data_IF_344708991610
#
_entry.id   IF_344708991610
#
_cell.length_a   1.000
_cell.length_b   1.000
_cell.length_c   1.000
_cell.angle_alpha   90.00
_cell.angle_beta   90.00
_cell.angle_gamma   90.00
#
_symmetry.space_group_name_H-M   'P 1'
#
loop_
_entity.id
_entity.type
_entity.pdbx_description
1 polymer ?
#
# COMPACT_ATOMS: atom_id res chain seq x y z
N UNK A 1 12.28 5.58 28.06
CA UNK A 1 10.86 6.09 26.86
C UNK A 1 11.26 7.13 26.27
N UNK A 2 11.22 6.68 25.03
CA UNK A 2 10.92 8.01 24.02
C UNK A 2 10.48 7.47 22.85
N UNK A 3 8.84 7.78 23.11
CA UNK A 3 7.73 7.75 21.60
C UNK A 3 8.57 8.23 20.89
N UNK A 4 8.60 7.78 19.62
CA UNK A 4 8.74 7.91 18.37
C UNK A 4 7.82 8.38 17.96
N UNK A 5 6.88 9.51 18.00
CA UNK A 5 5.66 10.11 17.67
C UNK A 5 5.75 9.45 16.27
N UNK A 6 5.23 8.49 15.73
CA UNK A 6 4.63 8.05 13.85
C UNK A 6 3.96 9.27 13.87
N UNK A 7 4.78 10.10 13.42
CA UNK A 7 4.31 11.63 12.55
C UNK A 7 3.93 10.98 10.98
N UNK A 8 2.72 10.84 10.85
CA UNK A 8 1.53 10.31 9.33
C UNK A 8 2.59 9.84 8.50
N UNK A 9 2.73 8.77 8.87
CA UNK A 9 3.60 8.21 7.78
C UNK A 9 2.58 8.37 5.86
N UNK A 10 2.89 9.20 5.22
CA UNK A 10 2.51 9.66 4.01
C UNK A 10 2.64 8.28 3.24
N UNK A 11 1.44 7.68 2.89
CA UNK A 11 1.67 6.59 1.76
C UNK A 11 2.54 6.91 0.46
N UNK A 12 3.94 6.12 0.15
CA UNK A 12 4.22 6.55 -1.16
C UNK A 12 5.43 7.66 -0.76
N UNK A 13 5.71 8.11 0.40
CA UNK A 13 6.96 9.15 1.13
C UNK A 13 7.48 8.02 1.78
N UNK A 14 9.08 8.29 1.76
CA UNK A 14 9.73 7.40 2.52
C UNK A 14 10.76 8.76 3.29
N UNK A 15 10.82 8.91 4.61
CA UNK A 15 12.18 9.76 5.40
C UNK A 15 13.25 9.13 5.49
N UNK A 16 14.58 9.38 5.07
CA UNK A 16 15.82 9.12 5.42
C UNK A 16 16.63 10.06 5.53
N UNK A 17 17.52 9.62 6.68
CA UNK A 17 18.72 10.59 6.92
C UNK A 17 19.53 10.21 6.39
N UNK A 18 20.87 11.04 5.62
CA UNK A 18 22.34 10.81 5.28
C UNK A 18 22.69 11.44 6.53
N UNK A 19 24.09 11.31 6.63
CA UNK A 19 25.29 11.52 7.39
C UNK A 19 26.19 11.35 6.72
N UNK A 20 27.33 12.98 7.32
CA UNK A 20 29.18 12.00 6.50
C UNK A 20 30.00 13.47 7.45
N UNK A 21 30.85 13.03 7.86
CA UNK A 21 32.08 14.03 8.80
C UNK A 21 32.60 15.05 7.48
N UNK A 22 32.95 16.07 8.30
CA UNK A 22 33.57 16.98 7.40
C UNK A 22 34.66 16.75 6.66
N UNK A 23 34.46 17.31 5.10
CA UNK A 23 35.25 16.62 4.02
C UNK A 23 34.78 15.68 3.29
N UNK A 24 33.74 15.12 3.86
CA UNK A 24 32.84 14.58 3.36
C UNK A 24 31.82 15.07 2.26
N UNK A 25 30.98 13.88 1.48
CA UNK A 25 29.33 14.17 1.15
C UNK A 25 28.34 13.37 1.05
N UNK A 26 27.37 13.84 1.63
CA UNK A 26 25.98 12.96 1.62
C UNK A 26 25.42 13.12 -0.23
N UNK A 27 25.77 12.14 -0.59
CA UNK A 27 25.11 11.73 -1.51
C UNK A 27 23.49 11.26 -1.28
N UNK A 28 22.12 12.08 -2.03
CA UNK A 28 20.65 12.26 -2.07
C UNK A 28 20.41 11.22 -3.39
N UNK A 29 20.06 10.50 -3.22
CA UNK A 29 19.69 9.36 -4.50
C UNK A 29 18.62 9.99 -5.83
N UNK A 30 19.97 10.48 -6.84
CA UNK A 30 18.80 10.84 -7.78
C UNK A 30 18.10 9.40 -8.46
N UNK A 31 17.14 9.96 -9.27
CA UNK A 31 16.61 9.08 -9.86
C UNK A 31 17.67 7.85 -10.67
N UNK A 32 18.17 6.92 -10.10
CA UNK A 32 19.03 5.87 -11.12
C UNK A 32 17.70 5.09 -11.45
N UNK A 33 16.25 4.65 -11.66
CA UNK A 33 15.97 4.05 -12.65
C UNK A 33 15.93 2.74 -12.16
N UNK A 34 16.21 1.97 -11.35
CA UNK A 34 16.18 0.89 -11.57
C UNK A 34 15.14 -0.22 -11.59
N UNK A 35 13.87 -0.13 -11.88
CA UNK A 35 12.76 -0.78 -11.96
C UNK A 35 11.88 -0.54 -13.36
N UNK A 36 12.78 -1.29 -14.61
CA UNK A 36 11.57 -1.53 -15.69
C UNK A 36 10.43 -1.44 -15.69
N UNK A 37 9.63 -0.75 -16.32
CA UNK A 37 7.73 -1.44 -16.63
C UNK A 37 8.13 -2.13 -17.49
N UNK A 38 7.43 -3.54 -16.98
CA UNK A 38 7.95 -4.73 -18.73
C UNK A 38 6.40 -4.48 -19.31
N UNK A 39 5.39 -3.33 -19.22
CA UNK A 39 4.41 -2.79 -20.69
C UNK A 39 4.58 -2.09 -21.25
N UNK A 40 5.40 -1.30 -20.93
CA UNK A 40 5.62 0.32 -21.68
C UNK A 40 7.19 0.52 -21.83
N UNK A 41 8.43 -0.19 -21.46
CA UNK A 41 9.37 0.01 -21.64
C UNK A 41 9.97 1.39 -20.86
N UNK A 42 8.95 2.28 -20.63
CA UNK A 42 9.00 3.61 -19.93
C UNK A 42 9.68 4.02 -18.46
N UNK A 43 10.44 4.26 -18.20
CA UNK A 43 10.91 4.68 -16.74
C UNK A 43 9.59 5.38 -15.71
N UNK A 44 9.30 4.84 -15.05
CA UNK A 44 8.62 6.05 -14.10
C UNK A 44 9.51 6.73 -13.22
N UNK A 45 9.81 7.92 -13.32
CA UNK A 45 10.22 8.72 -12.45
C UNK A 45 10.31 7.81 -10.83
N UNK A 46 11.72 7.70 -9.90
CA UNK A 46 11.82 7.88 -8.99
C UNK A 46 11.44 9.11 -8.70
N UNK A 47 9.98 9.23 -7.74
CA UNK A 47 9.57 10.40 -7.21
C UNK A 47 10.46 12.07 -6.86
N UNK A 48 9.84 13.06 -6.65
CA UNK A 48 10.59 14.14 -6.19
C UNK A 48 11.39 13.73 -4.78
N UNK A 49 12.34 14.53 -4.33
CA UNK A 49 13.33 14.50 -3.29
C UNK A 49 12.91 15.56 -2.60
N UNK A 50 12.13 15.68 -1.54
CA UNK A 50 12.34 17.07 -0.75
C UNK A 50 13.12 16.83 0.35
N UNK A 51 14.11 17.98 0.49
CA UNK A 51 15.23 18.13 2.02
C UNK A 51 13.94 18.77 3.16
N UNK A 52 13.58 17.52 4.21
CA UNK A 52 13.19 18.39 5.27
C UNK A 52 13.59 19.40 5.93
N UNK A 53 14.77 18.81 6.42
CA UNK A 53 16.05 19.74 7.50
C UNK A 53 17.83 19.07 7.24
N UNK A 54 17.78 20.17 7.41
CA UNK A 54 19.55 19.85 6.71
C UNK A 54 20.45 20.83 7.87
N UNK A 55 21.44 20.08 8.99
CA UNK A 55 22.43 20.90 9.93
C UNK A 55 23.80 20.53 9.45
N UNK A 56 25.22 21.44 9.62
CA UNK A 56 26.24 21.23 9.97
C UNK A 56 26.41 21.83 11.16
N UNK A 57 27.28 20.81 11.93
CA UNK A 57 28.58 21.37 13.16
C UNK A 57 28.32 20.08 14.02
N UNK A 58 28.57 20.61 15.28
CA UNK A 58 28.82 19.65 16.43
C UNK A 58 27.44 18.33 16.34
N UNK A 59 28.48 17.17 16.04
CA UNK A 59 27.04 15.90 16.35
C UNK A 59 26.63 15.51 17.59
N UNK A 60 27.34 16.24 18.87
CA UNK A 60 26.23 16.11 19.68
C UNK A 60 25.69 17.35 20.68
N UNK A 61 26.11 18.48 20.00
CA UNK A 61 25.72 19.76 21.03
C UNK A 61 24.95 20.61 19.36
N UNK A 62 23.84 20.54 20.05
CA UNK A 62 22.88 21.39 18.59
C UNK A 62 23.04 22.88 18.85
N UNK A 63 23.60 23.21 19.89
CA UNK A 63 24.00 24.80 20.08
C UNK A 63 25.14 25.20 18.75
N UNK A 64 25.74 24.26 18.68
CA UNK A 64 27.07 24.80 17.78
C UNK A 64 26.93 23.95 16.50
N UNK A 65 25.56 24.01 15.32
CA UNK A 65 24.87 24.26 14.67
C UNK A 65 24.56 24.66 14.03
N UNK A 66 24.79 24.86 12.82
CA UNK A 66 23.82 25.79 11.81
C UNK A 66 22.81 25.39 11.10
N UNK A 67 21.76 25.14 10.65
CA UNK A 67 20.89 25.18 9.80
C UNK A 67 21.37 25.45 8.52
N UNK A 68 21.07 25.07 7.60
CA UNK A 68 22.06 24.84 6.49
C UNK A 68 20.64 24.42 5.47
N UNK A 69 19.06 24.24 5.86
CA UNK A 69 18.21 23.60 4.90
C UNK A 69 17.74 24.26 3.92
N UNK A 70 17.40 25.54 3.70
CA UNK A 70 17.34 26.16 2.56
C UNK A 70 18.30 26.33 1.76
N UNK A 71 19.76 26.48 2.16
CA UNK A 71 20.83 26.34 1.39
C UNK A 71 20.84 25.00 0.65
N UNK A 72 20.75 23.86 1.45
CA UNK A 72 20.27 22.66 0.45
C UNK A 72 19.59 22.49 -0.08
N UNK A 73 18.26 23.06 0.12
CA UNK A 73 17.08 23.06 -0.71
C UNK A 73 17.65 23.48 -2.27
N UNK A 74 18.16 24.61 -2.14
CA UNK A 74 18.37 25.76 -3.45
C UNK A 74 19.46 24.90 -4.20
N UNK A 75 20.55 23.64 -3.31
CA UNK A 75 21.89 23.03 -4.20
C UNK A 75 20.86 22.46 -4.94
N UNK A 76 20.11 21.44 -4.28
CA UNK A 76 19.34 20.47 -4.54
C UNK A 76 18.27 20.46 -5.86
N UNK A 77 18.14 21.81 -6.62
CA UNK A 77 17.34 22.26 -7.17
C UNK A 77 17.41 21.19 -8.77
N UNK A 78 16.88 21.01 -9.56
CA UNK A 78 16.48 19.90 -10.93
C UNK A 78 17.78 19.68 -11.93
N UNK A 79 18.79 20.91 -11.82
CA UNK A 79 19.28 20.88 -12.17
C UNK A 79 20.79 21.51 -11.81
N UNK A 80 20.90 20.95 -10.46
CA UNK A 80 22.59 21.16 -9.39
C UNK A 80 22.45 20.11 -8.44
N UNK A 81 23.06 18.95 -8.96
CA UNK A 81 24.03 18.02 -8.44
C UNK A 81 23.01 17.29 -7.31
N UNK A 82 23.47 15.78 -6.99
CA UNK A 82 23.06 14.41 -6.12
C UNK A 82 23.71 14.72 -4.97
N UNK A 83 24.94 15.36 -4.55
CA UNK A 83 25.95 15.45 -4.08
C UNK A 83 25.88 17.13 -3.02
N UNK A 84 25.93 16.79 -1.60
CA UNK A 84 26.12 18.08 -0.60
C UNK A 84 27.54 17.78 -0.11
N UNK A 85 28.24 18.64 -0.23
CA UNK A 85 29.65 18.39 0.44
C UNK A 85 29.69 19.30 1.52
N UNK A 86 30.49 18.27 3.15
CA UNK A 86 30.55 18.92 4.34
C UNK A 86 31.33 19.37 4.59
N UNK A 87 31.49 21.20 4.10
CA UNK A 87 32.42 21.77 4.17
C UNK A 87 32.34 22.91 4.68
N UNK A 88 32.98 23.57 5.80
CA UNK A 88 32.95 24.82 6.32
C UNK A 88 33.13 26.17 5.46
N UNK A 89 33.68 25.71 4.74
CA UNK A 89 33.85 27.27 3.64
C UNK A 89 32.58 27.23 2.71
N UNK A 90 31.33 26.40 3.08
CA UNK A 90 30.46 26.70 2.51
C UNK A 90 28.59 26.66 3.35
N UNK A 91 29.03 26.13 4.72
CA UNK A 91 28.46 25.97 5.49
C UNK A 91 28.90 26.97 6.94
N UNK A 92 29.81 27.69 6.90
CA UNK A 92 30.40 28.21 8.49
C UNK A 92 31.13 27.07 9.12
N UNK A 93 31.69 27.89 10.23
CA UNK A 93 32.42 26.94 10.90
C UNK A 93 31.88 27.27 13.11
N UNK A 94 30.76 26.79 12.79
CA UNK A 94 30.14 27.01 14.37
C UNK A 94 30.40 26.35 14.66
N UNK A 95 30.84 24.96 15.46
CA UNK A 95 32.24 24.40 15.59
C UNK A 95 33.83 24.18 15.98
N UNK A 96 34.20 25.33 16.32
CA UNK A 96 35.41 26.22 15.78
C UNK A 96 36.50 24.97 16.62
N UNK A 97 37.47 24.49 16.30
CA UNK A 97 38.35 22.96 16.66
C UNK A 97 37.63 21.83 17.51
N UNK A 98 36.53 21.45 16.67
CA UNK A 98 35.76 19.97 16.72
C UNK A 98 35.71 19.84 15.57
N UNK A 99 35.61 18.81 15.23
CA UNK A 99 34.85 17.87 13.58
C UNK A 99 33.50 17.68 13.66
N UNK A 100 33.21 18.61 12.16
CA UNK A 100 32.03 18.94 11.95
C UNK A 100 31.38 17.30 11.68
N UNK A 101 29.91 17.84 11.82
CA UNK A 101 29.10 16.68 10.68
C UNK A 101 27.73 17.18 10.00
N UNK A 102 27.88 17.03 8.83
CA UNK A 102 26.66 17.27 8.00
C UNK A 102 25.70 16.21 8.14
N UNK A 103 24.23 16.72 8.30
CA UNK A 103 23.01 15.78 8.55
C UNK A 103 21.96 16.50 7.46
N UNK A 104 21.23 15.38 6.57
CA UNK A 104 20.63 16.06 5.76
C UNK A 104 19.68 15.07 5.91
N UNK A 105 18.33 15.75 6.51
CA UNK A 105 16.93 14.66 6.25
C UNK A 105 15.80 14.81 5.09
N UNK A 106 15.82 13.71 4.29
CA UNK A 106 15.04 14.46 3.12
C UNK A 106 13.77 13.31 2.96
N UNK A 107 12.90 13.54 2.18
CA UNK A 107 11.49 12.52 2.14
C UNK A 107 11.65 12.44 0.50
N UNK A 108 11.42 11.07 0.10
CA UNK A 108 11.71 10.53 -1.03
C UNK A 108 10.33 9.99 -1.24
N UNK A 109 9.70 10.10 -2.77
CA UNK A 109 8.42 9.92 -2.74
C UNK A 109 9.13 8.46 -4.00
N UNK A 110 9.03 7.32 -3.50
CA UNK A 110 9.01 5.98 -4.08
C UNK A 110 8.21 5.89 -4.75
N UNK A 111 7.16 6.49 -4.84
CA UNK A 111 5.80 5.80 -5.19
C UNK A 111 5.33 7.38 -6.29
N UNK A 112 4.90 7.39 -7.54
CA UNK A 112 4.55 8.21 -8.21
C UNK A 112 2.85 8.41 -8.15
N UNK A 113 2.41 9.81 -9.00
CA UNK A 113 0.99 10.61 -8.48
C UNK A 113 -0.26 8.91 -8.84
N UNK A 114 0.03 8.96 -9.87
CA UNK A 114 -0.78 7.39 -10.05
C UNK A 114 -0.80 6.58 -9.13
N UNK A 115 0.21 5.63 -9.15
CA UNK A 115 0.29 4.69 -8.25
C UNK A 115 -0.15 5.19 -6.83
N UNK A 116 0.37 6.01 -6.45
CA UNK A 116 -0.27 6.63 -4.80
C UNK A 116 -1.50 7.12 -5.12
N UNK A 117 -2.62 7.77 -5.49
CA UNK A 117 -3.37 7.75 -6.13
C UNK A 117 -4.24 6.25 -5.88
N UNK A 118 -4.04 5.53 -6.51
CA UNK A 118 -4.22 4.09 -6.48
C UNK A 118 -3.98 3.38 -5.07
N UNK A 119 -3.24 3.18 -4.50
CA UNK A 119 -3.25 3.20 -3.25
C UNK A 119 -3.56 3.67 -2.07
N UNK A 120 -4.12 4.75 -2.16
CA UNK A 120 -4.93 5.60 -1.33
C UNK A 120 -6.45 5.02 -1.71
N UNK A 121 -7.22 4.73 -3.34
CA UNK A 121 -8.47 4.15 -3.17
C UNK A 121 -8.14 2.92 -2.30
N UNK A 122 -6.98 1.85 -2.73
CA UNK A 122 -7.03 0.57 -2.04
C UNK A 122 -7.70 0.70 -0.36
N UNK A 123 -6.56 1.62 -0.26
CA UNK A 123 -6.68 1.95 1.32
C UNK A 123 -8.20 2.15 1.67
N UNK A 124 -8.67 2.96 0.96
CA UNK A 124 -10.13 3.70 1.27
C UNK A 124 -11.04 2.68 1.02
N UNK A 125 -11.37 1.78 0.23
CA UNK A 125 -11.78 0.75 0.11
C UNK A 125 -11.97 -0.49 1.29
N UNK A 126 -10.50 -0.43 1.53
CA UNK A 126 -9.88 -1.69 2.94
C UNK A 126 -10.78 -1.49 3.91
N UNK A 127 -10.97 -0.22 4.22
CA UNK A 127 -11.38 0.87 5.63
C UNK A 127 -13.10 0.57 5.49
N UNK A 128 -13.47 1.31 4.23
CA UNK A 128 -14.91 0.97 3.60
C UNK A 128 -15.86 0.34 4.37
N UNK A 129 -16.96 0.38 5.78
CA UNK A 129 -17.75 -1.18 5.59
C UNK A 129 -17.86 -1.52 4.73
N UNK A 130 -18.06 -2.83 4.42
CA UNK A 130 -19.03 -3.35 3.03
C UNK A 130 -20.62 -2.71 2.92
N UNK A 131 -21.45 -2.82 4.31
CA UNK A 131 -22.53 -2.41 4.63
C UNK A 131 -23.02 -0.92 3.87
N UNK A 132 -22.35 -0.01 3.93
CA UNK A 132 -22.09 1.34 3.97
C UNK A 132 -21.64 1.64 2.28
N UNK A 133 -21.04 0.61 1.64
CA UNK A 133 -20.78 0.82 0.94
C UNK A 133 -21.54 1.00 -1.01
N UNK A 134 -21.83 1.88 -1.52
CA UNK A 134 -22.95 2.01 -2.31
C UNK A 134 -23.19 0.98 -3.34
N UNK A 135 -22.01 0.44 -3.72
CA UNK A 135 -21.72 -0.34 -4.61
C UNK A 135 -21.75 -2.45 -3.79
N UNK A 136 -22.22 -2.29 -3.12
CA UNK A 136 -21.87 -3.20 -2.32
C UNK A 136 -23.22 -4.65 -2.94
N UNK A 137 -24.20 -3.91 -3.60
CA UNK A 137 -25.41 -4.69 -4.14
C UNK A 137 -25.04 -5.30 -6.14
N UNK A 138 -24.26 -4.42 -6.08
CA UNK A 138 -23.70 -4.17 -7.75
C UNK A 138 -22.88 -5.34 -7.74
N UNK A 139 -21.65 -5.55 -6.81
CA UNK A 139 -20.75 -6.43 -6.88
C UNK A 139 -21.12 -7.58 -6.66
N UNK A 140 -21.95 -7.60 -5.44
CA UNK A 140 -23.15 -9.17 -5.48
C UNK A 140 -23.39 -9.77 -6.91
N UNK A 141 -24.18 -8.63 -7.39
CA UNK A 141 -24.99 -8.74 -8.69
C UNK A 141 -23.75 -9.61 -9.85
N UNK A 142 -22.64 -8.80 -9.93
CA UNK A 142 -21.89 -9.36 -10.37
C UNK A 142 -21.09 -10.80 -10.40
N UNK A 143 -21.01 -11.12 -8.75
CA UNK A 143 -20.33 -12.19 -8.64
C UNK A 143 -21.02 -13.20 -8.47
N UNK A 144 -22.68 -13.59 -8.62
CA UNK A 144 -23.65 -13.98 -9.17
C UNK A 144 -23.63 -14.54 -10.28
N UNK A 145 -23.86 -13.19 -11.00
CA UNK A 145 -23.48 -13.41 -12.25
C UNK A 145 -22.58 -13.80 -13.19
N UNK A 146 -21.56 -14.19 -12.87
CA UNK A 146 -20.15 -14.33 -13.03
C UNK A 146 -19.99 -15.78 -12.76
N UNK A 147 -20.68 -16.04 -11.50
CA UNK A 147 -20.54 -18.05 -11.20
C UNK A 147 -21.59 -18.53 -11.75
N UNK A 148 -22.78 -17.76 -12.42
CA UNK A 148 -23.83 -18.54 -12.94
C UNK A 148 -23.52 -18.88 -14.58
N UNK A 149 -22.59 -17.96 -14.83
CA UNK A 149 -22.34 -17.81 -16.22
C UNK A 149 -21.08 -19.08 -16.23
N UNK A 150 -20.24 -19.05 -15.47
CA UNK A 150 -19.35 -20.27 -15.51
C UNK A 150 -19.92 -21.76 -15.15
N UNK A 151 -21.07 -21.84 -14.38
CA UNK A 151 -22.10 -23.14 -14.86
C UNK A 151 -22.72 -23.25 -15.63
N UNK A 152 -22.89 -22.68 -16.37
CA UNK A 152 -23.65 -22.51 -17.86
C UNK A 152 -22.94 -22.74 -19.37
N UNK A 153 -21.61 -22.88 -18.93
CA UNK A 153 -20.64 -23.40 -19.79
C UNK A 153 -20.83 -24.92 -20.06
N UNK A 154 -21.57 -25.83 -19.44
CA UNK A 154 -21.97 -27.25 -19.63
C UNK A 154 -23.37 -26.75 -19.88
N UNK A 155 -23.57 -28.00 -21.26
CA UNK A 155 -24.38 -27.93 -21.98
C UNK A 155 -25.58 -28.63 -20.87
N UNK A 156 -26.59 -27.92 -20.63
CA UNK A 156 -27.87 -28.12 -19.42
C UNK A 156 -29.10 -27.37 -19.93
N UNK A 157 -29.95 -27.38 -19.98
CA UNK A 157 -31.51 -26.99 -20.95
C UNK A 157 -31.59 -26.09 -19.78
N UNK A 158 -32.33 -25.17 -20.32
CA UNK A 158 -32.43 -23.64 -19.98
C UNK A 158 -33.79 -23.57 -18.81
N UNK A 159 -32.87 -23.36 -17.47
CA UNK A 159 -33.88 -22.93 -16.46
C UNK A 159 -32.98 -21.82 -15.51
N UNK A 160 -33.77 -20.41 -15.54
CA UNK A 160 -33.68 -19.27 -14.69
C UNK A 160 -32.32 -18.40 -14.79
N UNK A 161 -32.51 -17.68 -16.26
CA UNK A 161 -30.92 -16.56 -16.14
C UNK A 161 -30.72 -15.61 -14.90
N UNK A 162 -31.64 -15.72 -13.73
CA UNK A 162 -31.72 -14.86 -12.63
C UNK A 162 -30.37 -15.30 -11.78
N UNK A 163 -29.20 -14.38 -11.39
CA UNK A 163 -28.48 -14.35 -10.55
C UNK A 163 -29.00 -14.77 -9.33
N UNK A 164 -27.85 -14.67 -8.23
CA UNK A 164 -28.40 -15.20 -6.94
C UNK A 164 -29.29 -14.45 -6.20
N UNK A 165 -30.45 -14.62 -5.96
CA UNK A 165 -31.45 -13.25 -5.60
C UNK A 165 -30.79 -13.26 -3.96
N UNK A 166 -31.33 -11.32 -3.53
CA UNK A 166 -30.44 -10.96 -1.96
C UNK A 166 -30.32 -12.01 -1.21
N UNK A 167 -30.75 -12.91 -1.15
CA UNK A 167 -30.93 -14.35 -0.48
C UNK A 167 -30.96 -15.38 -0.83
N UNK A 168 -29.62 -16.25 -0.86
CA UNK A 168 -29.85 -17.70 -1.95
C UNK A 168 -29.11 -18.51 -0.75
N UNK A 169 -29.74 -20.13 -0.89
CA UNK A 169 -28.89 -21.14 -0.64
C UNK A 169 -27.25 -21.60 -1.21
N UNK A 170 -27.49 -20.91 -2.68
CA UNK A 170 -26.07 -20.85 -3.47
C UNK A 170 -25.39 -19.90 -3.04
N UNK A 171 -25.67 -19.26 -1.99
CA UNK A 171 -24.33 -17.91 -1.14
C UNK A 171 -23.99 -19.13 -0.31
N UNK A 172 -24.40 -19.89 0.20
CA UNK A 172 -23.79 -21.06 1.58
C UNK A 172 -23.15 -22.01 0.23
N UNK A 173 -23.64 -22.59 -0.55
CA UNK A 173 -22.93 -23.70 -1.24
C UNK A 173 -21.65 -22.80 -1.84
N UNK A 174 -21.36 -21.41 -2.22
CA UNK A 174 -19.69 -20.42 -2.77
C UNK A 174 -19.13 -20.31 -1.24
N UNK A 175 -19.57 -20.93 -0.10
CA UNK A 175 -18.77 -20.85 1.07
C UNK A 175 -19.51 -19.66 1.91
N UNK A 176 -20.35 -19.02 1.84
CA UNK A 176 -20.63 -17.89 2.78
C UNK A 176 -21.24 -18.50 3.93
N UNK A 177 -21.08 -17.92 5.02
CA UNK A 177 -21.76 -18.22 6.53
C UNK A 177 -23.53 -18.57 6.49
N UNK A 178 -23.69 -17.39 5.29
CA UNK A 178 -24.85 -17.50 5.57
C UNK A 178 -25.68 -17.35 4.33
N UNK A 179 -26.93 -17.74 4.10
CA UNK A 179 -27.96 -17.23 2.38
C UNK A 179 -27.80 -16.05 2.45
N UNK A 180 -27.42 -14.68 3.28
CA UNK A 180 -27.23 -13.80 3.05
C UNK A 180 -25.97 -13.04 3.13
N UNK A 181 -25.09 -12.88 2.37
CA UNK A 181 -23.53 -12.69 1.74
C UNK A 181 -23.21 -11.47 2.68
N UNK A 182 -23.90 -10.18 3.17
CA UNK A 182 -24.19 -8.98 3.78
C UNK A 182 -23.58 -9.34 4.73
N UNK A 183 -24.23 -10.27 5.70
CA UNK A 183 -23.61 -10.62 7.37
C UNK A 183 -22.43 -11.14 7.31
N UNK A 184 -21.79 -11.41 6.31
CA UNK A 184 -20.46 -12.16 6.31
C UNK A 184 -19.22 -10.85 6.04
N UNK A 185 -19.97 -9.97 5.36
CA UNK A 185 -18.83 -8.90 5.09
C UNK A 185 -18.37 -7.99 6.20
N UNK A 186 -18.10 -8.52 7.44
CA UNK A 186 -18.07 -7.36 8.36
C UNK A 186 -16.82 -6.52 8.29
N UNK A 187 -15.68 -6.88 6.85
CA UNK A 187 -14.65 -5.74 6.77
C UNK A 187 -15.07 -5.00 5.92
N UNK A 188 -13.81 -4.35 5.40
CA UNK A 188 -13.87 -4.03 4.13
C UNK A 188 -14.43 -3.95 2.75
N UNK A 189 -15.57 -3.30 1.84
CA UNK A 189 -15.41 -3.66 0.59
C UNK A 189 -14.84 -4.25 -0.55
N UNK A 190 -13.08 -3.85 0.03
CA UNK A 190 -12.06 -4.37 -0.73
C UNK A 190 -12.23 -5.93 -1.25
N UNK A 191 -12.62 -6.61 -0.16
CA UNK A 191 -12.48 -8.53 -0.15
C UNK A 191 -13.48 -8.61 -1.11
N UNK A 192 -14.91 -7.99 -1.34
CA UNK A 192 -15.88 -8.64 -2.57
C UNK A 192 -15.18 -8.26 -3.82
N UNK A 193 -14.66 -7.10 -3.54
CA UNK A 193 -13.94 -6.86 -5.04
C UNK A 193 -13.19 -7.33 -5.34
N UNK A 194 -11.99 -8.18 -4.55
CA UNK A 194 -10.93 -9.19 -4.78
C UNK A 194 -11.81 -10.25 -5.79
N UNK A 195 -12.61 -10.64 -4.60
CA UNK A 195 -13.30 -11.84 -5.19
C UNK A 195 -14.26 -11.89 -6.53
N UNK A 196 -14.97 -11.17 -6.76
CA UNK A 196 -15.41 -10.60 -8.16
C UNK A 196 -14.43 -10.14 -8.73
N UNK A 197 -12.82 -9.60 -8.74
CA UNK A 197 -12.07 -9.37 -9.82
C UNK A 197 -12.08 -10.95 -9.69
N UNK A 198 -11.32 -11.74 -8.77
CA UNK A 198 -11.20 -13.09 -9.28
C UNK A 198 -12.18 -13.87 -9.96
N UNK A 199 -12.88 -14.11 -9.93
CA UNK A 199 -14.54 -14.55 -10.82
C UNK A 199 -14.42 -14.29 -12.24
N UNK A 200 -14.22 -12.93 -12.56
CA UNK A 200 -14.69 -12.13 -14.04
C UNK A 200 -13.44 -12.29 -14.53
N UNK A 201 -12.24 -12.32 -13.73
CA UNK A 201 -10.70 -12.36 -14.83
C UNK A 201 -10.09 -13.58 -14.80
N UNK A 202 -10.33 -14.45 -13.77
CA UNK A 202 -9.98 -15.91 -14.24
C UNK A 202 -10.59 -16.80 -13.32
N UNK A 203 -11.95 -16.95 -14.70
CA UNK A 203 -13.51 -17.76 -14.13
C UNK A 203 -13.01 -19.60 -14.15
N UNK A 204 -12.14 -19.97 -14.78
CA UNK A 204 -11.69 -21.15 -14.59
C UNK A 204 -11.00 -21.78 -13.34
N UNK A 205 -10.35 -20.97 -13.01
CA UNK A 205 -9.35 -21.16 -12.11
C UNK A 205 -10.49 -20.81 -10.01
N UNK A 206 -11.40 -19.79 -10.55
CA UNK A 206 -11.86 -19.67 -9.37
C UNK A 206 -13.41 -20.93 -9.29
N UNK A 207 -13.60 -21.73 -10.84
CA UNK A 207 -14.41 -22.70 -10.61
C UNK A 207 -14.10 -24.15 -10.32
N UNK A 208 -12.47 -24.29 -10.55
CA UNK A 208 -11.76 -25.04 -9.82
C UNK A 208 -11.33 -24.93 -8.19
N UNK A 209 -10.81 -23.96 -7.64
CA UNK A 209 -11.05 -23.65 -6.29
C UNK A 209 -12.60 -23.85 -5.65
N UNK A 210 -13.47 -23.46 -6.14
CA UNK A 210 -14.81 -23.39 -5.78
C UNK A 210 -15.09 -24.97 -5.55
N UNK A 211 -14.67 -26.09 -6.73
CA UNK A 211 -15.26 -27.26 -6.50
C UNK A 211 -14.04 -27.98 -5.46
N UNK A 212 -12.82 -27.90 -5.30
CA UNK A 212 -11.48 -28.16 -4.84
C UNK A 212 -12.02 -27.42 -2.93
N UNK A 213 -12.66 -26.73 -3.07
CA UNK A 213 -13.10 -26.45 -1.43
C UNK A 213 -14.06 -27.29 -0.95
N UNK A 214 -15.07 -27.72 -1.87
CA UNK A 214 -16.22 -29.08 -1.68
C UNK A 214 -15.94 -30.37 -1.77
N UNK A 215 -14.44 -30.54 -2.25
CA UNK A 215 -14.06 -32.20 -2.45
C UNK A 215 -13.69 -32.41 -0.80
N UNK A 216 -13.92 -34.19 -1.00
CA UNK A 216 -14.09 -34.99 -0.02
C UNK A 216 -12.13 -35.12 0.59
N UNK A 217 -11.84 -34.28 1.82
CA UNK A 217 -10.25 -34.26 2.52
C UNK A 217 -10.11 -33.04 2.39
N UNK A 218 -10.29 -31.85 1.62
CA UNK A 218 -9.97 -30.25 2.00
C UNK A 218 -10.64 -29.40 2.85
N UNK A 219 -12.66 -29.28 2.16
CA UNK A 219 -13.53 -28.85 2.85
C UNK A 219 -13.02 -27.57 3.61
N UNK A 220 -13.07 -26.80 2.58
CA UNK A 220 -13.07 -25.06 3.75
C UNK A 220 -13.78 -24.20 2.69
N UNK A 221 -14.55 -23.09 3.46
CA UNK A 221 -15.32 -22.28 3.19
C UNK A 221 -14.97 -21.30 2.04
N UNK A 222 -14.60 -21.64 0.81
CA UNK A 222 -14.05 -20.78 -0.46
C UNK A 222 -14.66 -18.98 -0.24
N UNK A 223 -15.48 -18.75 0.16
CA UNK A 223 -15.89 -17.48 0.42
C UNK A 223 -15.03 -16.78 1.18
N UNK A 224 -15.73 -17.18 2.60
CA UNK A 224 -15.01 -16.82 3.94
C UNK A 224 -13.35 -16.78 3.47
N UNK A 225 -12.67 -18.05 3.38
CA UNK A 225 -11.12 -17.90 3.37
C UNK A 225 -10.71 -17.08 2.12
N UNK A 226 -11.36 -16.63 1.30
CA UNK A 226 -10.86 -15.38 0.41
C UNK A 226 -11.11 -13.98 1.06
N UNK A 227 -11.92 -13.92 1.71
CA UNK A 227 -12.03 -12.85 2.28
C UNK A 227 -11.18 -12.46 3.31
N UNK A 228 -11.23 -14.04 4.50
CA UNK A 228 -10.09 -13.41 5.30
C UNK A 228 -8.66 -13.47 4.82
N UNK A 229 -8.14 -14.08 3.52
CA UNK A 229 -6.49 -13.46 3.38
C UNK A 229 -6.58 -12.38 2.90
N UNK A 230 -8.26 -11.78 2.00
CA UNK A 230 -8.02 -10.63 1.63
C UNK A 230 -7.66 -9.25 2.59
N UNK A 231 -8.10 -9.67 3.68
CA UNK A 231 -7.62 -8.90 5.27
C UNK A 231 -6.64 -9.21 5.90
N UNK A 232 -6.02 -10.46 6.00
CA UNK A 232 -4.67 -10.80 5.86
C UNK A 232 -3.63 -10.00 5.31
N UNK A 233 -3.98 -10.30 3.69
CA UNK A 233 -3.00 -8.96 3.06
C UNK A 233 -3.46 -7.65 3.17
N UNK A 234 -4.18 -7.24 3.55
CA UNK A 234 -4.93 -5.65 3.41
C UNK A 234 -4.10 -5.31 5.37
N UNK A 235 -3.73 -6.10 5.94
CA UNK A 235 -2.73 -5.68 7.43
C UNK A 235 -1.86 -5.82 7.15
N UNK A 236 -1.30 -7.06 6.84
CA UNK A 236 0.26 -6.95 6.28
C UNK A 236 0.82 -6.23 5.39
N UNK A 237 0.21 -5.65 4.27
CA UNK A 237 0.40 -4.21 3.47
C UNK A 237 0.11 -2.86 4.32
N UNK A 238 -0.43 -3.06 5.65
CA UNK A 238 -0.68 -1.83 6.18
C UNK A 238 -1.33 -0.71 5.61
N UNK A 239 -2.58 -1.17 5.05
CA UNK A 239 -3.93 -0.66 4.31
C UNK A 239 -4.69 -0.31 5.52
N UNK A 240 -4.80 -1.57 6.51
CA UNK A 240 -6.03 -1.22 7.34
C UNK A 240 -5.02 -0.73 8.53
N UNK A 241 -5.69 -0.01 9.35
CA UNK A 241 -4.59 0.21 10.91
C UNK A 241 -5.16 -1.05 11.86
N UNK A 242 -3.55 -1.80 12.07
CA UNK A 242 -3.96 -2.71 13.22
C UNK A 242 -4.55 -2.03 14.61
N UNK A 243 -5.52 -2.39 14.83
CA UNK A 243 -6.17 -2.07 16.21
C UNK A 243 -5.39 -3.01 17.04
N UNK A 244 -4.18 -2.99 17.08
CA UNK A 244 -2.89 -3.37 18.04
C UNK A 244 -3.37 -2.53 19.46
N UNK A 245 -4.64 -2.45 20.05
CA UNK A 245 -4.80 -1.97 21.25
C UNK A 245 -6.53 -3.74 21.58
N UNK A 246 -5.84 -4.88 21.24
CA UNK A 246 -6.27 -5.61 22.18
C UNK A 246 -5.60 -6.65 22.78
N UNK A 247 -5.78 -6.05 24.27
CA UNK A 247 -4.92 -7.35 25.21
C UNK A 247 -5.88 -8.26 24.90
N UNK A 248 -4.62 -9.15 24.79
CA UNK A 248 -5.21 -10.71 25.28
C UNK A 248 -5.19 -10.77 27.14
N UNK A 249 -6.04 -10.58 27.30
CA UNK A 249 -6.51 -11.02 28.44
C UNK A 249 -7.82 -11.86 28.67
#
# INVERSE_FOLDING_TARGET
MAGGAHAGESLGVERRTARCWEYGSVFIPEDDGCDEDPKTGKFAPLGSVQVVVAWFGDANDPSLRNDITEEVQRMLSPSQRSAVPAMARLWGDPAKFRVKQLEVTYEQDWLGDERREALLSLKARANEKAQEAPELESLLQRLSATLVAAAQSRPCPAESIAGFGATSPRWRQLGFQSCDPRSDLRTGILALDCLVHMAERYPLATSQMVREAQSDGIDYPFAVASINITQHLARYLQLVKDGLGCSFG
#
